data_IF_408493320193
#
_entry.id   IF_408493320193
#
_cell.length_a   1.000
_cell.length_b   1.000
_cell.length_c   1.000
_cell.angle_alpha   90.00
_cell.angle_beta   90.00
_cell.angle_gamma   90.00
#
_symmetry.space_group_name_H-M   'P 1'
#
loop_
_entity.id
_entity.type
_entity.pdbx_description
1 polymer ?
#
# COMPACT_ATOMS: atom_id res chain seq x y z
N UNK A 1 8.83 -20.99 1.73
CA UNK A 1 7.73 -20.18 2.20
C UNK A 1 8.07 -19.09 2.12
N UNK A 2 6.28 -18.14 1.42
CA UNK A 2 6.96 -16.57 1.54
C UNK A 2 7.26 -15.94 3.31
N UNK A 3 7.50 -14.59 3.34
CA UNK A 3 7.71 -14.02 4.39
C UNK A 3 6.69 -13.23 5.02
N UNK A 4 6.31 -12.67 6.04
CA UNK A 4 5.33 -11.72 6.36
C UNK A 4 6.03 -10.62 6.62
N UNK A 5 5.39 -9.54 5.93
CA UNK A 5 6.28 -7.92 6.27
C UNK A 5 5.82 -7.40 7.05
N UNK A 6 6.35 -6.30 7.65
CA UNK A 6 6.14 -5.11 8.41
C UNK A 6 6.47 -3.72 7.80
N UNK A 7 5.77 -3.23 7.29
CA UNK A 7 6.27 -2.14 6.13
C UNK A 7 5.42 -1.05 6.71
N UNK A 8 6.32 0.08 7.11
CA UNK A 8 5.93 1.64 7.44
C UNK A 8 5.66 2.28 5.81
N UNK A 9 4.32 2.89 5.97
CA UNK A 9 3.73 2.95 4.58
C UNK A 9 4.26 4.62 4.82
N UNK A 10 4.86 5.46 5.81
CA UNK A 10 5.20 6.90 5.69
C UNK A 10 4.52 7.52 5.38
N UNK A 11 5.23 8.88 4.23
CA UNK A 11 4.40 10.18 3.70
C UNK A 11 4.03 9.45 2.48
N UNK A 12 2.69 9.22 1.91
CA UNK A 12 2.09 9.40 0.55
C UNK A 12 3.04 9.57 -0.16
N UNK A 13 3.95 10.46 -0.06
CA UNK A 13 5.04 10.82 -1.03
C UNK A 13 5.97 10.23 -1.40
N UNK A 14 6.35 8.62 -0.42
CA UNK A 14 6.59 7.43 -0.83
C UNK A 14 6.69 6.99 -2.40
N UNK A 15 5.39 7.46 -2.61
CA UNK A 15 5.09 6.52 -3.97
C UNK A 15 5.29 7.14 -5.35
N UNK A 16 6.14 8.70 -4.94
CA UNK A 16 6.62 9.20 -5.93
C UNK A 16 7.98 9.68 -5.98
N UNK A 17 8.22 9.76 -4.54
CA UNK A 17 9.84 10.56 -4.43
C UNK A 17 10.76 9.21 -4.51
N UNK A 18 11.79 9.65 -5.43
CA UNK A 18 12.74 8.82 -5.45
C UNK A 18 13.70 8.60 -4.09
N UNK A 19 14.13 7.59 -3.54
CA UNK A 19 15.01 7.29 -2.79
C UNK A 19 15.03 5.61 -1.89
N UNK A 20 15.81 5.56 -0.98
CA UNK A 20 16.23 4.06 -0.81
C UNK A 20 15.15 3.18 -0.42
N UNK A 21 14.00 4.00 0.63
CA UNK A 21 12.67 2.92 0.81
C UNK A 21 11.92 3.21 -0.61
N UNK A 22 11.77 3.87 -1.24
CA UNK A 22 10.86 3.88 -2.87
C UNK A 22 11.77 2.75 -3.51
N UNK A 23 13.12 2.61 -3.62
CA UNK A 23 13.61 1.90 -4.24
C UNK A 23 13.76 0.21 -4.33
N UNK A 24 13.61 -0.05 -3.10
CA UNK A 24 13.93 -0.98 -1.80
C UNK A 24 12.46 -1.58 -2.37
N UNK A 25 11.60 -1.18 -1.90
CA UNK A 25 9.63 -1.27 -2.42
C UNK A 25 9.11 -1.75 -3.57
N UNK A 26 9.94 -1.16 -4.59
CA UNK A 26 9.71 -1.40 -6.25
C UNK A 26 10.79 -2.68 -6.70
N UNK A 27 11.90 -2.97 -5.82
CA UNK A 27 12.64 -3.90 -6.00
C UNK A 27 12.03 -5.31 -5.36
N UNK A 28 11.49 -5.01 -4.17
CA UNK A 28 10.80 -6.21 -3.25
C UNK A 28 9.63 -7.00 -3.76
N UNK A 29 8.39 -5.65 -4.56
CA UNK A 29 7.75 -6.35 -5.45
C UNK A 29 7.52 -7.02 -6.92
N UNK A 30 8.70 -6.81 -7.12
CA UNK A 30 9.23 -7.70 -8.41
C UNK A 30 10.11 -9.20 -8.25
N UNK A 31 10.33 -8.92 -6.75
CA UNK A 31 11.36 -10.41 -6.20
C UNK A 31 10.23 -11.18 -5.68
N UNK A 32 8.68 -10.73 -5.09
CA UNK A 32 8.23 -11.75 -4.36
C UNK A 32 6.50 -11.78 -5.55
N UNK A 33 6.46 -13.27 -5.90
CA UNK A 33 5.67 -13.52 -6.70
C UNK A 33 4.61 -14.69 -5.40
N UNK A 34 3.59 -14.25 -5.09
CA UNK A 34 2.58 -14.49 -4.27
C UNK A 34 1.58 -15.08 -5.15
N UNK A 35 0.92 -15.96 -4.94
CA UNK A 35 -0.25 -16.76 -5.50
C UNK A 35 -1.56 -15.72 -4.80
N UNK A 36 -1.76 -15.08 -3.73
CA UNK A 36 -2.30 -14.25 -3.01
C UNK A 36 -1.41 -13.13 -2.05
N UNK A 37 -1.81 -12.23 -1.54
CA UNK A 37 -1.42 -10.69 -0.58
C UNK A 37 -3.25 -10.90 0.19
N UNK A 38 -2.57 -11.11 1.82
CA UNK A 38 -3.61 -10.53 2.88
C UNK A 38 -2.70 -8.80 3.20
N UNK A 39 -3.43 -8.10 3.11
CA UNK A 39 -2.87 -6.55 2.96
C UNK A 39 -3.67 -6.37 4.92
N UNK A 40 -3.36 -5.64 5.87
CA UNK A 40 -3.65 -5.25 6.76
C UNK A 40 -2.73 -4.03 7.27
N UNK A 41 -4.12 -3.11 7.16
CA UNK A 41 -3.37 -1.40 6.85
C UNK A 41 -3.80 -0.78 8.30
N UNK A 42 -3.04 -0.11 8.38
CA UNK A 42 -3.20 0.70 9.96
C UNK A 42 -4.11 1.77 9.55
N UNK A 43 -4.89 2.40 8.39
CA UNK A 43 -5.62 3.32 8.43
C UNK A 43 -7.40 2.56 8.25
N UNK A 44 -7.42 1.32 7.94
CA UNK A 44 -8.19 0.46 8.02
C UNK A 44 -8.56 0.26 9.39
N UNK A 45 -9.47 0.72 10.22
CA UNK A 45 -9.70 0.30 11.49
C UNK A 45 -10.71 0.41 11.87
N UNK A 46 -11.59 -0.31 12.85
CA UNK A 46 -12.99 -1.40 12.70
C UNK A 46 -13.42 -2.09 14.32
N UNK A 47 -14.50 -1.78 14.76
CA UNK A 47 -14.54 -2.20 16.23
C UNK A 47 -15.00 -3.73 16.14
N UNK A 48 -14.99 -4.76 14.88
CA UNK A 48 -14.99 -6.13 14.33
C UNK A 48 -13.98 -6.21 14.11
N UNK A 49 -13.74 -7.69 13.30
CA UNK A 49 -12.58 -7.85 12.59
C UNK A 49 -13.15 -7.92 10.96
N UNK A 50 -12.82 -6.99 10.24
CA UNK A 50 -13.44 -7.21 8.90
C UNK A 50 -12.73 -7.41 8.22
N UNK A 51 -13.03 -8.29 6.70
CA UNK A 51 -11.99 -8.56 5.54
C UNK A 51 -12.92 -8.33 4.13
N UNK A 52 -12.29 -7.67 3.72
CA UNK A 52 -12.77 -7.38 1.88
C UNK A 52 -12.60 -8.47 1.03
N UNK A 53 -13.55 -8.53 0.70
CA UNK A 53 -13.41 -9.08 -0.25
C UNK A 53 -13.72 -8.51 -1.88
N UNK A 54 -14.03 -7.51 -2.26
CA UNK A 54 -13.99 -6.47 -3.21
C UNK A 54 -12.31 -7.55 -4.44
N UNK A 55 -13.00 -7.62 -5.20
CA UNK A 55 -11.96 -8.29 -6.91
C UNK A 55 -11.57 -6.97 -7.09
N UNK A 56 -11.88 -5.48 -6.96
CA UNK A 56 -11.68 -4.60 -7.54
C UNK A 56 -11.86 -3.14 -6.63
N UNK A 57 -11.49 -3.53 -5.18
CA UNK A 57 -11.94 -1.90 -4.42
C UNK A 57 -11.59 -0.70 -5.38
N UNK A 58 -12.12 0.09 -4.78
CA UNK A 58 -12.10 1.62 -5.37
C UNK A 58 -10.80 2.24 -4.17
N UNK A 59 -10.43 2.94 -5.29
CA UNK A 59 -9.20 3.17 -4.41
C UNK A 59 -9.72 4.67 -3.70
N UNK A 60 -9.31 4.78 -2.37
CA UNK A 60 -9.76 5.96 -1.66
C UNK A 60 -8.63 6.23 -0.98
N UNK A 61 -8.12 7.64 -1.07
CA UNK A 61 -7.19 8.71 -0.79
C UNK A 61 -7.68 9.48 0.58
N UNK A 62 -7.04 8.69 1.48
CA UNK A 62 -7.31 9.19 3.02
C UNK A 62 -6.60 10.56 3.57
N UNK A 63 -5.76 10.77 2.60
CA UNK A 63 -4.67 12.21 2.98
C UNK A 63 -5.38 13.37 2.24
N UNK A 64 -4.80 14.52 3.07
CA UNK A 64 -4.97 15.53 2.15
C UNK A 64 -3.85 16.69 2.28
N UNK A 65 -3.78 17.74 1.65
CA UNK A 65 -2.46 18.44 1.81
C UNK A 65 -0.95 18.11 0.82
N UNK A 66 -1.60 16.90 -0.30
CA UNK A 66 -0.20 16.79 -0.87
C UNK A 66 -0.50 16.97 -2.59
N UNK A 67 0.54 16.81 -3.04
CA UNK A 67 0.27 16.96 -4.99
C UNK A 67 -0.85 16.05 -5.32
N UNK A 68 -1.31 17.11 -6.58
CA UNK A 68 -2.36 16.07 -7.15
C UNK A 68 -2.24 14.44 -8.04
N UNK A 69 -1.01 14.40 -8.28
CA UNK A 69 -0.29 12.98 -8.72
C UNK A 69 -0.37 12.00 -8.00
N UNK A 70 -0.60 12.89 -6.10
CA UNK A 70 -1.09 11.70 -5.79
C UNK A 70 -2.59 10.86 -5.44
N UNK A 71 -3.42 11.73 -6.19
CA UNK A 71 -4.64 11.34 -6.02
C UNK A 71 -5.21 11.33 -7.49
N UNK A 72 -3.78 11.22 -8.30
CA UNK A 72 -4.34 10.27 -9.86
C UNK A 72 -3.78 9.03 -9.80
N UNK A 73 -3.20 8.26 -8.84
CA UNK A 73 -2.78 6.97 -8.43
C UNK A 73 -3.85 5.95 -8.21
N UNK A 74 -3.89 4.93 -8.96
CA UNK A 74 -5.23 4.39 -8.66
C UNK A 74 -4.71 2.82 -8.36
N UNK A 75 -4.77 2.05 -8.09
CA UNK A 75 -4.54 0.57 -7.69
C UNK A 75 -6.02 -0.55 -7.85
#
# INVERSE_FOLDING_TARGET
MLPSLFISHGSPMLALTPGPAHDFLRRLGRELTPTAIVVVSAHWASRQLLVSTSERPETIHDFGGFPRELFECQY
#
